data_IF_163754321636
#
_entry.id   IF_163754321636
#
_cell.length_a   1.000
_cell.length_b   1.000
_cell.length_c   1.000
_cell.angle_alpha   90.00
_cell.angle_beta   90.00
_cell.angle_gamma   90.00
#
_symmetry.space_group_name_H-M   'P 1'
#
loop_
_entity.id
_entity.type
_entity.pdbx_description
1 polymer ?
#
# COMPACT_ATOMS: atom_id res chain seq x y z
N UNK A 1 21.02 5.64 -10.70
CA UNK A 1 20.72 7.21 -11.15
C UNK A 1 20.04 8.06 -10.39
N UNK A 2 20.19 9.48 -10.50
CA UNK A 2 19.42 10.03 -9.33
C UNK A 2 18.03 9.83 -9.62
N UNK A 3 16.79 10.30 -8.15
CA UNK A 3 15.35 10.44 -8.07
C UNK A 3 15.34 11.30 -8.97
N UNK A 4 15.92 12.13 -9.58
CA UNK A 4 15.38 13.53 -10.69
C UNK A 4 15.53 12.35 -12.18
N UNK A 5 16.46 11.90 -11.92
CA UNK A 5 16.37 10.80 -13.68
C UNK A 5 15.19 9.90 -13.51
N UNK A 6 15.56 9.46 -12.31
CA UNK A 6 14.29 8.35 -12.12
C UNK A 6 12.96 8.67 -12.72
N UNK A 7 12.54 9.69 -12.25
CA UNK A 7 11.04 10.17 -12.28
C UNK A 7 11.12 10.75 -13.59
N UNK A 8 12.15 11.51 -14.06
CA UNK A 8 12.04 11.87 -15.67
C UNK A 8 11.95 10.56 -16.24
N UNK A 9 13.12 9.77 -16.26
CA UNK A 9 12.82 8.33 -17.40
C UNK A 9 11.03 7.97 -16.89
N UNK A 10 10.05 7.78 -15.97
CA UNK A 10 9.22 7.40 -15.70
C UNK A 10 8.28 8.32 -16.76
N UNK A 11 8.26 9.84 -16.55
CA UNK A 11 7.90 10.55 -17.18
C UNK A 11 7.80 10.69 -18.84
N UNK A 12 9.02 10.79 -18.99
CA UNK A 12 8.90 10.38 -20.65
C UNK A 12 8.34 9.13 -21.33
N UNK A 13 8.18 8.27 -20.72
CA UNK A 13 7.46 7.10 -21.02
C UNK A 13 5.95 6.79 -20.97
N UNK A 14 5.53 7.12 -19.57
CA UNK A 14 4.29 7.07 -19.22
C UNK A 14 3.57 8.66 -19.26
N UNK A 15 3.96 9.60 -19.53
CA UNK A 15 3.38 10.98 -19.33
C UNK A 15 2.18 11.67 -18.46
N UNK A 16 0.90 11.70 -18.83
CA UNK A 16 -0.18 12.07 -18.47
C UNK A 16 -0.38 11.17 -17.39
N UNK A 17 -0.44 9.92 -17.51
CA UNK A 17 -0.15 8.65 -16.93
C UNK A 17 -0.04 8.90 -15.49
N UNK A 18 0.92 9.75 -15.02
CA UNK A 18 1.92 10.27 -14.30
C UNK A 18 1.27 11.80 -13.25
N UNK A 19 0.75 11.37 -12.02
CA UNK A 19 -0.55 12.24 -11.75
C UNK A 19 -0.09 13.36 -11.37
N UNK A 20 1.53 12.81 -10.43
CA UNK A 20 2.41 13.94 -9.75
C UNK A 20 3.61 13.59 -9.65
N UNK A 21 4.67 14.49 -9.64
CA UNK A 21 6.06 14.07 -9.47
C UNK A 21 6.77 14.57 -8.40
N UNK A 22 7.73 13.82 -7.27
CA UNK A 22 8.24 14.72 -5.95
C UNK A 22 9.42 13.93 -5.90
N UNK A 23 10.38 14.76 -6.94
CA UNK A 23 12.16 13.94 -6.89
C UNK A 23 12.66 14.17 -5.99
N UNK A 24 12.20 15.36 -5.81
CA UNK A 24 13.40 16.11 -4.58
C UNK A 24 13.10 16.16 -2.87
N UNK A 25 11.68 15.30 -2.66
CA UNK A 25 11.39 14.92 -1.46
C UNK A 25 12.08 14.36 -1.03
N UNK A 26 12.48 14.30 0.64
CA UNK A 26 13.33 12.99 1.95
C UNK A 26 12.63 11.81 1.14
N UNK A 27 11.50 11.74 0.50
CA UNK A 27 10.98 10.15 -0.12
C UNK A 27 10.80 10.48 -1.33
N UNK A 28 11.45 10.49 -2.34
CA UNK A 28 11.21 10.78 -3.72
C UNK A 28 10.50 9.48 -4.20
N UNK A 29 9.14 10.12 -5.39
CA UNK A 29 8.37 9.43 -5.21
C UNK A 29 7.49 10.11 -6.46
N UNK A 30 7.11 9.03 -7.52
CA UNK A 30 5.75 9.77 -8.36
C UNK A 30 4.34 9.17 -7.72
N UNK A 31 3.35 9.76 -8.33
CA UNK A 31 1.22 9.38 -8.06
C UNK A 31 1.31 8.83 -9.57
N UNK A 32 0.37 7.64 -9.25
CA UNK A 32 -0.67 7.12 -10.47
C UNK A 32 -1.72 6.57 -10.19
N UNK A 33 -2.64 6.31 -10.85
CA UNK A 33 -3.74 5.89 -10.99
C UNK A 33 -3.43 4.22 -11.14
N UNK A 34 -4.37 3.48 -9.99
CA UNK A 34 -3.77 2.33 -10.39
C UNK A 34 -4.39 0.98 -11.93
N UNK A 35 -5.45 1.79 -12.65
CA UNK A 35 -5.63 1.64 -13.98
C UNK A 35 -3.63 1.48 -14.61
N UNK A 36 -3.14 2.20 -14.11
CA UNK A 36 -2.11 2.36 -15.21
C UNK A 36 -0.77 1.60 -14.27
N UNK A 37 -0.83 1.13 -12.82
CA UNK A 37 0.13 0.84 -12.07
C UNK A 37 0.79 -0.59 -12.56
N UNK A 38 -0.06 -1.46 -13.23
CA UNK A 38 0.72 -2.45 -13.58
C UNK A 38 1.82 -2.29 -14.77
N UNK A 39 1.65 -1.45 -15.77
CA UNK A 39 2.90 -1.31 -16.98
C UNK A 39 3.88 -0.31 -16.41
N UNK A 40 3.65 0.16 -15.03
CA UNK A 40 4.74 1.38 -14.66
C UNK A 40 5.60 -0.12 -13.56
N UNK A 41 5.19 -0.96 -12.86
CA UNK A 41 5.48 -1.63 -12.37
C UNK A 41 6.34 -2.57 -13.20
N UNK A 42 5.94 -3.00 -14.41
CA UNK A 42 6.78 -4.18 -15.19
C UNK A 42 8.15 -2.83 -15.72
N UNK A 43 8.14 -1.47 -16.15
CA UNK A 43 8.66 -0.92 -16.71
C UNK A 43 9.85 -0.52 -15.51
N UNK A 44 9.44 -0.33 -14.65
CA UNK A 44 10.75 -0.33 -12.93
C UNK A 44 11.02 -1.69 -13.05
N UNK A 45 10.33 -3.09 -13.05
CA UNK A 45 11.36 -3.78 -12.54
C UNK A 45 12.52 -4.59 -13.65
N UNK A 46 11.87 -4.17 -15.18
CA UNK A 46 12.68 -5.35 -16.24
C UNK A 46 13.42 -3.56 -17.01
N UNK A 47 13.29 -2.22 -16.92
CA UNK A 47 14.06 -1.44 -17.61
C UNK A 47 15.68 -1.73 -16.73
N UNK A 48 16.56 -1.59 -18.25
CA UNK A 48 18.26 -2.13 -17.33
C UNK A 48 18.39 -0.61 -16.81
N UNK A 49 18.25 0.05 -16.64
CA UNK A 49 18.59 1.44 -16.54
C UNK A 49 18.19 1.77 -14.87
N UNK A 50 16.59 1.48 -14.40
CA UNK A 50 16.32 1.13 -13.63
C UNK A 50 16.43 0.23 -12.79
N UNK A 51 15.96 -1.27 -13.29
CA UNK A 51 15.64 -2.32 -12.95
C UNK A 51 15.60 -2.29 -11.25
N UNK A 52 14.86 -2.17 -10.51
CA UNK A 52 13.99 -2.16 -9.41
C UNK A 52 13.77 -3.91 -8.83
N UNK A 53 14.86 -4.56 -8.81
CA UNK A 53 14.96 -5.87 -7.89
C UNK A 53 14.17 -6.24 -7.14
N UNK A 54 13.74 -5.62 -6.36
CA UNK A 54 13.11 -5.52 -4.76
C UNK A 54 12.49 -4.68 -4.23
N UNK A 55 11.41 -5.35 -3.70
CA UNK A 55 10.04 -4.42 -2.92
C UNK A 55 10.09 -4.31 -1.71
N UNK A 56 10.79 -2.86 -0.90
CA UNK A 56 11.18 -2.99 -0.29
C UNK A 56 10.29 -3.00 0.67
N UNK A 57 9.09 -2.26 0.67
CA UNK A 57 7.54 -2.64 1.43
C UNK A 57 6.54 -1.82 0.32
N UNK A 58 5.22 -2.29 0.84
CA UNK A 58 3.93 -1.60 0.71
C UNK A 58 3.26 -1.99 1.41
N UNK A 59 2.28 -0.51 1.39
CA UNK A 59 1.80 -0.04 2.82
C UNK A 59 0.20 0.57 2.17
N UNK A 60 -0.59 0.09 2.25
CA UNK A 60 -1.94 0.48 2.45
C UNK A 60 -2.40 1.90 3.20
N UNK A 61 -3.02 2.86 2.71
CA UNK A 61 -3.43 4.30 2.97
C UNK A 61 -4.66 4.29 2.83
N UNK A 62 -5.43 4.58 3.41
CA UNK A 62 -6.85 5.48 3.58
C UNK A 62 -6.89 7.09 3.99
N UNK A 63 -7.18 7.46 2.55
CA UNK A 63 -6.95 9.00 2.77
C UNK A 63 -8.60 9.49 2.29
N UNK A 64 -9.52 9.38 3.58
CA UNK A 64 -10.46 9.93 3.58
C UNK A 64 -11.39 11.11 3.28
N UNK A 65 -10.52 12.08 3.58
CA UNK A 65 -10.77 13.24 3.33
C UNK A 65 -10.67 13.82 1.35
N UNK A 66 -9.90 12.52 0.85
CA UNK A 66 -9.35 12.96 -0.71
C UNK A 66 -10.97 11.60 -0.93
N UNK A 67 -11.52 10.98 -0.37
CA UNK A 67 -11.80 9.82 -0.75
C UNK A 67 -11.34 8.66 -1.53
N UNK A 68 -10.58 8.89 -1.01
CA UNK A 68 -8.84 7.53 -1.99
C UNK A 68 -8.43 6.42 -1.27
N UNK A 69 -8.09 5.53 -1.94
CA UNK A 69 -7.36 4.53 -0.94
C UNK A 69 -6.02 4.76 -1.87
N UNK A 70 -4.86 4.60 -1.24
CA UNK A 70 -3.83 4.26 -1.66
C UNK A 70 -2.80 2.92 -1.49
N UNK A 71 -2.03 2.67 -2.49
CA UNK A 71 -0.65 2.05 -2.22
C UNK A 71 0.15 2.65 -2.60
N UNK A 72 1.17 2.48 -1.65
CA UNK A 72 2.39 2.96 -1.52
C UNK A 72 3.57 1.72 -1.46
N UNK A 73 4.50 2.07 -2.87
CA UNK A 73 5.16 0.71 -2.86
C UNK A 73 6.76 1.45 -2.90
N UNK A 74 7.88 0.96 -2.02
CA UNK A 74 8.69 1.47 -1.33
C UNK A 74 9.93 0.41 -2.51
N UNK A 75 10.46 0.74 -3.56
CA UNK A 75 11.47 0.32 -4.35
C UNK A 75 12.78 0.21 -4.44
N UNK A 76 14.03 -1.06 -3.98
CA UNK A 76 15.25 -1.10 -4.01
C UNK A 76 15.67 -1.46 -5.51
N UNK A 77 16.73 -0.95 -5.82
CA UNK A 77 17.64 -1.89 -6.74
C UNK A 77 18.92 -2.29 -6.32
N UNK A 78 19.63 -3.73 -6.48
CA UNK A 78 20.77 -3.83 -5.56
C UNK A 78 22.07 -3.47 -6.78
N UNK A 79 21.61 -3.59 -7.73
CA UNK A 79 22.29 -3.10 -8.99
C UNK A 79 23.31 -1.82 -8.88
N UNK A 80 21.80 -1.29 -8.88
CA UNK A 80 22.63 -0.13 -9.25
C UNK A 80 21.95 1.08 -8.07
N UNK A 81 21.87 0.36 -6.67
CA UNK A 81 21.72 1.17 -5.36
C UNK A 81 20.93 2.14 -5.22
N UNK A 82 20.10 2.01 -5.98
CA UNK A 82 18.80 3.66 -5.59
C UNK A 82 17.34 3.13 -5.52
N UNK A 83 16.98 4.12 -4.79
CA UNK A 83 15.33 3.81 -4.14
C UNK A 83 14.54 4.56 -4.80
N UNK A 84 13.41 4.35 -4.66
CA UNK A 84 12.20 5.11 -5.44
C UNK A 84 10.83 4.51 -4.85
N UNK A 85 10.23 5.52 -4.63
CA UNK A 85 8.63 4.73 -4.55
C UNK A 85 7.35 5.46 -5.18
N UNK A 86 6.69 4.53 -5.46
CA UNK A 86 5.42 4.53 -6.09
C UNK A 86 4.12 4.69 -5.22
N UNK A 87 3.11 5.83 -5.47
CA UNK A 87 2.13 5.87 -4.64
C UNK A 87 0.71 5.74 -5.79
N UNK A 88 0.12 4.45 -5.81
CA UNK A 88 -1.20 4.00 -6.51
C UNK A 88 -2.09 4.88 -5.81
N UNK A 89 -3.38 5.44 -6.62
CA UNK A 89 -4.24 5.98 -6.24
C UNK A 89 -5.76 5.06 -6.70
N UNK A 90 -6.68 4.60 -6.28
CA UNK A 90 -7.61 4.63 -6.36
C UNK A 90 -8.91 5.19 -5.78
N UNK A 91 -10.29 5.07 -6.36
CA UNK A 91 -11.28 5.94 -5.35
C UNK A 91 -11.76 4.74 -4.09
N UNK A 92 -12.01 5.62 -3.10
CA UNK A 92 -12.18 4.78 -1.77
C UNK A 92 -13.79 4.13 -2.04
N UNK A 93 -13.64 2.92 -2.53
CA UNK A 93 -15.00 1.64 -2.70
C UNK A 93 -14.84 0.52 -2.03
N UNK A 94 -16.05 -0.16 -1.79
CA UNK A 94 -16.02 -1.19 -1.46
C UNK A 94 -15.41 -2.06 -2.48
N UNK A 95 -15.92 -2.03 -3.36
CA UNK A 95 -14.85 -2.73 -4.72
C UNK A 95 -13.32 -1.76 -4.97
N UNK A 96 -12.30 -1.69 -4.23
CA UNK A 96 -11.51 -0.89 -4.90
C UNK A 96 -10.26 -1.33 -4.80
N UNK A 97 -9.73 -1.80 -6.34
CA UNK A 97 -8.95 -2.56 -6.67
C UNK A 97 -7.61 -2.25 -7.46
N UNK A 98 -7.04 -2.85 -6.93
CA UNK A 98 -5.00 -2.42 -7.56
C UNK A 98 -4.40 -3.92 -8.13
N UNK A 99 -4.03 -4.10 -9.47
CA UNK A 99 -3.39 -4.90 -10.12
C UNK A 99 -1.94 -5.62 -9.28
N UNK A 100 -2.49 -6.91 -8.64
CA UNK A 100 -1.63 -7.78 -8.32
C UNK A 100 -0.20 -7.26 -8.66
N UNK A 101 1.30 -7.49 -8.00
CA UNK A 101 2.41 -7.53 -8.99
C UNK A 101 3.66 -8.84 -7.75
N UNK A 102 2.65 -9.31 -7.21
CA UNK A 102 3.23 -10.59 -7.12
C UNK A 102 4.29 -11.80 -7.58
N UNK A 103 4.02 -11.53 -8.94
CA UNK A 103 4.55 -12.22 -9.75
C UNK A 103 6.19 -11.24 -10.45
N UNK A 104 6.35 -10.18 -9.93
CA UNK A 104 7.08 -9.43 -9.96
C UNK A 104 8.10 -9.23 -8.74
N UNK A 105 7.36 -9.11 -7.61
CA UNK A 105 7.86 -9.04 -6.60
C UNK A 105 7.55 -9.90 -5.36
N UNK A 106 8.02 -11.21 -5.54
CA UNK A 106 7.21 -12.15 -5.10
C UNK A 106 6.72 -11.66 -2.80
N UNK A 107 7.50 -10.91 -2.98
CA UNK A 107 7.38 -9.92 -1.12
C UNK A 107 6.08 -9.65 -1.44
N UNK A 108 5.60 -9.13 -2.52
CA UNK A 108 4.03 -8.42 -2.23
C UNK A 108 3.08 -9.14 -2.03
N UNK A 109 2.97 -10.85 -2.37
CA UNK A 109 2.39 -11.73 -1.49
C UNK A 109 1.59 -11.49 -0.29
N UNK A 110 2.59 -11.30 0.62
CA UNK A 110 2.44 -11.40 2.21
C UNK A 110 1.20 -9.02 2.34
N UNK A 111 2.26 -8.68 2.04
CA UNK A 111 2.11 -7.14 2.13
C UNK A 111 0.39 -6.65 1.03
N UNK A 112 0.56 -7.24 0.41
CA UNK A 112 -1.34 -7.21 -0.99
C UNK A 112 -2.33 -7.98 0.28
N UNK A 113 -2.02 -9.04 0.36
CA UNK A 113 -2.71 -9.80 1.98
C UNK A 113 -3.04 -9.32 2.93
N UNK A 114 -2.20 -8.43 3.66
CA UNK A 114 -2.08 -7.34 4.70
C UNK A 114 -2.91 -5.96 4.25
N UNK A 115 -2.69 -5.43 2.93
CA UNK A 115 -3.59 -4.46 2.55
C UNK A 115 -5.27 -5.04 2.66
N UNK A 116 -5.24 -5.76 1.85
CA UNK A 116 -6.49 -6.67 1.68
C UNK A 116 -7.11 -6.61 3.03
N UNK A 117 -6.72 -7.55 3.99
CA UNK A 117 -6.87 -7.57 5.63
C UNK A 117 -7.75 -6.15 6.19
N UNK A 118 -6.65 -5.55 6.37
CA UNK A 118 -6.51 -4.27 6.90
C UNK A 118 -7.12 -3.38 6.67
N UNK A 119 -7.68 -3.02 4.86
CA UNK A 119 -8.64 -2.12 4.37
C UNK A 119 -9.45 -2.39 3.48
N UNK A 120 -9.81 -3.65 3.31
CA UNK A 120 -10.43 -4.52 1.99
C UNK A 120 -9.82 -3.77 1.08
N UNK A 121 -8.69 -3.83 0.36
CA UNK A 121 -8.20 -3.09 -1.03
C UNK A 121 -7.66 -4.67 -1.52
N UNK A 122 -9.08 -4.69 -2.97
CA UNK A 122 -8.64 -5.81 -3.51
C UNK A 122 -7.25 -6.03 -4.47
N UNK A 123 -6.49 -7.24 -5.13
CA UNK A 123 -5.37 -7.16 -5.57
C UNK A 123 -5.77 -8.29 -6.65
N UNK A 124 -5.81 -7.68 -7.85
CA UNK A 124 -6.75 -8.14 -9.38
C UNK A 124 -5.51 -9.65 -9.89
N UNK A 125 -5.67 -10.73 -9.37
CA UNK A 125 -4.64 -11.38 -10.38
C UNK A 125 -3.72 -11.76 -9.03
N UNK A 126 -4.00 -11.36 -7.40
CA UNK A 126 -3.12 -12.08 -6.83
C UNK A 126 -3.70 -13.47 -6.50
N UNK A 127 -2.97 -14.67 -6.46
CA UNK A 127 -2.76 -15.95 -6.53
C UNK A 127 -3.67 -16.27 -5.04
N UNK A 128 -3.72 -15.98 -4.04
CA UNK A 128 -4.26 -16.44 -2.76
C UNK A 128 -4.58 -15.20 -2.07
N UNK A 129 -5.73 -14.34 -2.33
CA UNK A 129 -5.99 -13.24 -1.35
C UNK A 129 -7.13 -13.64 -0.11
N UNK A 130 -6.41 -14.03 1.14
CA UNK A 130 -7.16 -14.29 2.25
C UNK A 130 -6.64 -13.17 3.26
N UNK A 131 -7.06 -13.12 3.89
CA UNK A 131 -6.99 -12.56 5.68
C UNK A 131 -5.83 -13.42 5.87
N UNK A 132 -4.74 -12.61 6.87
CA UNK A 132 -3.85 -13.17 7.42
C UNK A 132 -3.64 -12.49 8.84
N UNK A 133 -4.56 -11.74 9.40
CA UNK A 133 -3.78 -11.20 10.69
C UNK A 133 -5.02 -11.12 11.34
N UNK A 134 -6.20 -10.79 10.61
CA UNK A 134 -7.60 -11.20 11.31
C UNK A 134 -8.04 -12.77 11.36
N UNK A 135 -9.22 -12.61 12.11
CA UNK A 135 -9.95 -14.12 11.78
C UNK A 135 -11.09 -14.11 10.72
N UNK A 136 -11.46 -15.34 10.09
CA UNK A 136 -11.62 -15.35 9.27
C UNK A 136 -13.29 -14.86 9.14
N UNK A 137 -13.59 -14.63 10.24
CA UNK A 137 -14.74 -14.38 10.63
C UNK A 137 -15.28 -12.87 11.40
N UNK A 138 -13.84 -12.11 11.19
CA UNK A 138 -13.95 -10.76 11.64
C UNK A 138 -14.27 -9.96 10.58
N UNK A 139 -15.30 -8.86 11.19
CA UNK A 139 -16.07 -8.33 10.29
C UNK A 139 -15.27 -6.48 10.03
N UNK A 140 -15.37 -5.86 8.72
CA UNK A 140 -14.95 -5.11 8.27
C UNK A 140 -13.36 -5.21 8.07
N UNK A 141 -12.33 -3.81 8.44
CA UNK A 141 -11.09 -3.52 8.33
C UNK A 141 -10.65 -2.97 9.26
N UNK A 142 -10.09 -3.29 10.03
CA UNK A 142 -9.33 -2.51 11.38
C UNK A 142 -8.90 -0.92 11.27
N UNK A 143 -7.62 -1.02 10.03
CA UNK A 143 -7.32 0.30 9.63
C UNK A 143 -7.91 1.52 8.71
N UNK A 144 -9.07 1.30 8.34
CA UNK A 144 -9.76 2.02 7.82
C UNK A 144 -10.33 3.18 8.40
N UNK A 145 -10.19 4.52 8.68
CA UNK A 145 -9.93 5.81 9.70
C UNK A 145 -11.79 5.87 10.27
N UNK A 146 -12.71 5.25 9.22
CA UNK A 146 -14.37 5.46 10.14
C UNK A 146 -14.10 3.95 10.22
N UNK A 147 -13.26 3.19 10.59
CA UNK A 147 -13.55 1.97 11.65
C UNK A 147 -14.06 1.96 12.79
N UNK A 148 -15.36 1.24 13.15
CA UNK A 148 -15.56 1.33 14.45
C UNK A 148 -15.20 -0.30 15.24
N UNK A 149 -14.52 -0.33 16.10
CA UNK A 149 -14.39 -1.47 16.67
C UNK A 149 -15.73 -2.09 17.23
N UNK A 150 -15.59 -3.20 17.56
CA UNK A 150 -16.87 -4.19 18.09
C UNK A 150 -16.54 -3.78 19.62
N UNK A 151 -17.41 -3.90 20.17
CA UNK A 151 -17.49 -3.57 21.80
C UNK A 151 -16.91 -5.27 22.10
N UNK A 152 -17.99 -6.61 21.42
CA UNK A 152 -17.28 -7.56 21.85
C UNK A 152 -17.05 -8.69 20.50
N UNK A 153 -15.88 -9.25 21.00
CA UNK A 153 -15.77 -10.60 19.88
C UNK A 153 -15.72 -11.79 20.66
N UNK A 154 -16.88 -12.71 20.04
CA UNK A 154 -16.75 -14.16 20.82
C UNK A 154 -17.09 -14.11 22.80
N UNK A 155 -17.32 -13.12 23.02
CA UNK A 155 -17.98 -13.01 23.74
C UNK A 155 -16.70 -12.43 24.76
N UNK A 156 -15.64 -11.81 24.81
CA UNK A 156 -14.69 -11.26 24.76
C UNK A 156 -14.92 -9.90 24.50
N UNK A 157 -14.82 -9.10 25.51
CA UNK A 157 -14.50 -7.46 24.96
C UNK A 157 -13.17 -6.87 24.37
N UNK A 158 -14.05 -6.29 23.03
CA UNK A 158 -13.21 -5.90 21.89
C UNK A 158 -12.16 -4.89 22.13
N UNK A 159 -12.43 -3.90 23.13
CA UNK A 159 -11.36 -2.76 23.33
C UNK A 159 -11.47 -2.37 25.05
N UNK A 160 -10.18 -2.57 24.88
CA UNK A 160 -9.82 -1.63 26.43
C UNK A 160 -9.84 -0.37 25.82
N UNK A 161 -9.64 0.31 24.90
CA UNK A 161 -9.65 1.79 25.29
C UNK A 161 -10.68 2.50 25.65
N UNK A 162 -12.15 1.78 26.30
CA UNK A 162 -13.79 2.25 26.35
C UNK A 162 -13.47 2.88 27.91
N UNK A 163 -11.96 2.14 28.50
CA UNK A 163 -11.91 1.98 30.26
C UNK A 163 -10.66 2.72 30.21
N UNK A 164 -10.27 3.71 29.46
CA UNK A 164 -8.50 4.11 29.59
C UNK A 164 -9.03 5.36 30.94
N UNK A 165 -10.26 5.68 31.17
CA UNK A 165 -10.96 6.46 32.03
C UNK A 165 -10.66 5.90 33.55
N UNK A 166 -10.48 4.66 33.40
CA UNK A 166 -11.19 3.33 34.34
C UNK A 166 -9.51 2.91 35.19
N UNK A 167 -8.61 3.10 34.28
CA UNK A 167 -7.54 2.33 35.05
C UNK A 167 -6.99 2.58 36.23
N UNK A 168 -6.69 1.39 36.88
CA UNK A 168 -6.51 1.63 37.85
C UNK A 168 -4.83 2.79 38.08
N UNK A 169 -4.77 3.51 39.55
CA UNK A 169 -3.91 4.35 39.38
C UNK A 169 -2.87 2.90 40.14
N UNK A 170 -1.73 2.65 39.25
CA UNK A 170 -0.49 2.08 39.80
C UNK A 170 0.11 2.72 40.28
N UNK A 171 0.85 2.54 41.67
CA UNK A 171 1.63 3.17 42.69
C UNK A 171 2.78 3.33 41.69
N UNK A 172 3.63 4.64 41.53
CA UNK A 172 4.88 4.59 40.64
C UNK A 172 5.73 4.43 41.55
#
# INVERSE_FOLDING_TARGET
MTSAQIAQAIQDKFGEQITAVHADDKHPRVHCDARHWRAIAEFLRNDRALQFDWLANLSGVDYVADNQFCVVYDLYSFDHKHTFAVKVYTARTEDARFPSVVDLWPAADWHEREAYDMFGMTFNGHPDLRRILMADDWEGFPLRKDYVFPREYHGIPGSVELDWQQQPDYPK
#
